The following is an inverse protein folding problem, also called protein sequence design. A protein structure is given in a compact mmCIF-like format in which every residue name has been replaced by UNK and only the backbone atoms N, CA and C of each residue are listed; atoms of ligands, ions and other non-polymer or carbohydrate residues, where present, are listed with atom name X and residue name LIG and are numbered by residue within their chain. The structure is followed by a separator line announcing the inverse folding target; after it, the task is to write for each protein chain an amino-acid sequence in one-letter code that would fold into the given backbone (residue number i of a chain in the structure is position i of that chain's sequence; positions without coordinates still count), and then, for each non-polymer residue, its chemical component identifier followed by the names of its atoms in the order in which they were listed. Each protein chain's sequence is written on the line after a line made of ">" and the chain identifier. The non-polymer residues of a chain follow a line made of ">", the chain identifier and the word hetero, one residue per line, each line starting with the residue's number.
data_IF_990683957606
#
_entry.id   IF_990683957606
#
_cell.length_a   1.000
_cell.length_b   1.000
_cell.length_c   1.000
_cell.angle_alpha   90.00
_cell.angle_beta   90.00
_cell.angle_gamma   90.00
#
_symmetry.space_group_name_H-M   'P 1'
#
loop_
_entity.id
_entity.type
_entity.pdbx_description
1 polymer ?
#
# COMPACT_ATOMS: atom_id res chain seq x y z
N UNK A 1 25.43 -14.84 17.86
CA UNK A 1 25.64 -15.81 16.67
C UNK A 1 24.74 -15.57 15.69
N UNK A 2 22.96 -15.36 15.78
CA UNK A 2 21.88 -15.51 15.44
C UNK A 2 21.80 -14.36 14.65
N UNK A 3 22.04 -13.32 14.60
CA UNK A 3 21.76 -11.87 13.97
C UNK A 3 22.36 -11.82 11.96
N UNK A 4 23.02 -13.12 11.31
CA UNK A 4 23.67 -13.01 10.63
C UNK A 4 22.55 -14.10 9.16
N UNK A 5 22.11 -14.85 9.90
CA UNK A 5 21.02 -15.83 9.03
C UNK A 5 19.99 -15.31 8.41
N UNK A 6 19.39 -14.48 9.05
CA UNK A 6 18.20 -13.70 8.59
C UNK A 6 18.10 -12.64 7.23
N UNK A 7 19.22 -12.22 7.59
CA UNK A 7 19.90 -10.97 6.42
C UNK A 7 20.10 -12.30 5.08
N UNK A 8 20.65 -13.19 5.14
CA UNK A 8 21.71 -14.15 4.07
C UNK A 8 20.42 -15.18 3.69
N UNK A 9 19.24 -15.29 4.62
CA UNK A 9 18.50 -16.00 3.80
C UNK A 9 17.20 -15.18 2.92
N UNK A 10 16.68 -13.89 3.62
CA UNK A 10 16.31 -13.00 2.64
C UNK A 10 16.81 -12.27 1.45
N UNK A 11 17.98 -12.82 1.43
CA UNK A 11 18.81 -12.36 0.10
C UNK A 11 18.44 -13.57 -0.99
N UNK A 12 18.16 -14.45 -0.06
CA UNK A 12 18.49 -15.67 -1.19
C UNK A 12 16.89 -15.71 -1.53
N UNK A 13 16.13 -14.78 -1.29
CA UNK A 13 14.57 -15.14 -1.43
C UNK A 13 14.22 -14.22 -2.66
N UNK A 14 15.13 -12.98 -2.57
CA UNK A 14 14.80 -11.79 -3.46
C UNK A 14 15.43 -12.30 -4.77
N UNK A 15 16.01 -13.45 -5.10
CA UNK A 15 17.08 -13.25 -6.22
C UNK A 15 15.95 -14.53 -7.24
N UNK A 16 14.59 -14.84 -7.16
CA UNK A 16 13.88 -15.51 -7.90
C UNK A 16 12.94 -15.34 -8.17
N UNK A 17 11.81 -14.42 -7.90
CA UNK A 17 10.99 -13.42 -8.44
C UNK A 17 11.31 -12.61 -9.33
N UNK A 18 11.59 -13.51 -10.59
CA UNK A 18 11.41 -12.52 -12.16
C UNK A 18 10.04 -12.85 -12.67
N UNK A 19 9.26 -12.00 -11.99
CA UNK A 19 8.16 -11.76 -12.72
C UNK A 19 8.15 -11.85 -13.99
N UNK A 20 7.29 -12.93 -14.91
CA UNK A 20 7.65 -13.13 -16.23
C UNK A 20 7.08 -11.43 -17.19
N UNK A 21 8.12 -10.91 -18.06
CA UNK A 21 7.90 -9.48 -18.37
C UNK A 21 6.53 -9.37 -19.04
N UNK A 22 5.70 -10.62 -19.57
CA UNK A 22 3.95 -10.35 -20.20
C UNK A 22 3.27 -9.92 -18.93
N UNK A 23 3.61 -10.47 -17.91
CA UNK A 23 2.72 -9.98 -16.27
C UNK A 23 3.17 -8.74 -16.34
N UNK A 24 4.50 -8.17 -16.42
CA UNK A 24 4.61 -6.67 -15.80
C UNK A 24 4.32 -5.84 -16.62
N UNK A 25 4.07 -5.56 -17.95
CA UNK A 25 2.72 -5.41 -18.75
C UNK A 25 1.62 -5.24 -18.27
N UNK A 26 1.06 -6.26 -18.56
CA UNK A 26 -0.19 -6.22 -17.88
C UNK A 26 -0.89 -5.36 -16.67
N UNK A 27 0.16 -5.83 -16.15
CA UNK A 27 0.22 -5.18 -14.53
C UNK A 27 0.20 -3.70 -14.53
N UNK A 28 0.86 -2.88 -15.65
CA UNK A 28 1.16 -1.72 -15.87
C UNK A 28 0.00 -0.66 -15.96
N UNK A 29 -1.14 -1.17 -17.05
CA UNK A 29 -2.52 -0.70 -17.40
C UNK A 29 -3.00 -0.40 -15.60
N UNK A 30 -2.96 -1.01 -15.09
CA UNK A 30 -3.82 -0.97 -13.93
C UNK A 30 -3.57 -0.60 -12.23
N UNK A 31 -2.59 0.58 -12.99
CA UNK A 31 -2.04 1.72 -12.03
C UNK A 31 -3.24 1.97 -10.68
N UNK A 32 -4.13 2.10 -10.91
CA UNK A 32 -5.12 2.46 -9.86
C UNK A 32 -4.99 0.75 -8.74
N UNK A 33 -4.89 -0.49 -9.28
CA UNK A 33 -4.95 -1.46 -8.51
C UNK A 33 -3.38 -1.45 -8.20
N UNK A 34 -2.63 -1.44 -8.90
CA UNK A 34 -1.24 -1.15 -8.39
C UNK A 34 -0.93 -0.02 -7.36
N UNK A 35 -1.29 1.09 -7.35
CA UNK A 35 -1.32 1.75 -6.14
C UNK A 35 -1.74 1.52 -4.65
N UNK A 36 -3.05 0.64 -5.06
CA UNK A 36 -3.47 0.25 -3.55
C UNK A 36 -3.07 -1.02 -3.26
N UNK A 37 -1.87 -1.82 -4.01
CA UNK A 37 -1.02 -2.96 -3.38
C UNK A 37 0.19 -2.41 -2.83
N UNK A 38 0.61 -1.07 -3.64
CA UNK A 38 2.12 -0.91 -3.01
C UNK A 38 1.41 0.08 -1.34
N UNK A 39 -0.01 0.60 -1.26
CA UNK A 39 0.07 1.20 -0.59
C UNK A 39 -0.22 0.28 0.91
N UNK A 40 -0.77 -0.83 0.37
CA UNK A 40 -1.04 -2.27 1.49
C UNK A 40 0.60 -2.96 2.05
N UNK A 41 1.50 -2.65 1.27
CA UNK A 41 2.54 -3.62 1.21
C UNK A 41 3.71 -2.25 2.67
N UNK A 42 3.04 -1.26 1.82
CA UNK A 42 3.71 0.28 2.67
C UNK A 42 3.39 -0.34 3.84
N UNK A 43 2.28 -0.24 4.17
CA UNK A 43 1.35 -0.88 6.05
C UNK A 43 1.76 -1.82 6.18
N UNK A 44 2.12 -2.50 5.62
CA UNK A 44 2.45 -4.42 5.92
C UNK A 44 4.35 -4.29 6.78
N UNK A 45 4.64 -3.46 5.76
CA UNK A 45 6.22 -3.29 6.16
C UNK A 45 6.38 -2.39 7.11
N UNK A 46 5.81 -1.21 7.44
CA UNK A 46 5.93 -0.20 8.88
C UNK A 46 5.37 -1.31 9.87
N UNK A 47 4.46 -1.74 9.88
CA UNK A 47 3.51 -2.50 11.18
C UNK A 47 4.72 -3.67 11.27
N UNK A 48 5.85 -4.66 10.31
CA UNK A 48 6.77 -5.45 10.83
C UNK A 48 7.90 -4.79 11.29
N UNK A 49 7.97 -3.61 11.02
CA UNK A 49 9.24 -2.72 11.90
C UNK A 49 8.87 -2.25 13.01
N UNK A 50 7.69 -1.71 12.96
CA UNK A 50 7.17 -0.92 14.51
C UNK A 50 7.34 -2.23 15.47
N UNK A 51 6.88 -3.65 14.98
CA UNK A 51 6.52 -4.65 16.04
C UNK A 51 7.63 -5.53 16.25
N UNK A 52 8.83 -5.05 15.32
CA UNK A 52 10.25 -5.42 15.67
C UNK A 52 10.90 -4.90 16.82
N UNK A 53 10.70 -3.61 16.79
CA UNK A 53 11.24 -2.70 17.68
C UNK A 53 10.83 -2.73 18.74
N UNK A 54 9.43 -2.84 19.38
CA UNK A 54 8.57 -2.85 19.99
C UNK A 54 9.04 -3.62 21.05
N UNK A 55 8.66 -4.91 20.40
CA UNK A 55 9.70 -6.47 20.86
C UNK A 55 11.01 -6.28 21.39
N UNK A 56 11.97 -5.76 20.55
CA UNK A 56 13.20 -6.17 20.82
C UNK A 56 13.73 -4.76 22.08
N UNK A 57 12.88 -3.66 22.11
CA UNK A 57 13.19 -3.06 23.37
C UNK A 57 12.27 -3.42 24.61
N UNK A 58 10.98 -4.18 24.16
CA UNK A 58 10.76 -5.52 25.64
C UNK A 58 11.70 -6.27 25.96
N UNK A 59 12.45 -6.96 25.06
CA UNK A 59 13.57 -7.84 25.39
C UNK A 59 14.44 -7.54 25.95
N UNK A 60 14.84 -6.39 25.57
CA UNK A 60 16.45 -5.67 26.69
C UNK A 60 15.94 -4.78 27.42
N UNK A 61 14.75 -4.94 28.11
CA UNK A 61 14.56 -3.74 29.28
C UNK A 61 14.52 -2.76 29.03
N UNK A 62 14.44 -1.93 27.90
CA UNK A 62 14.49 -0.13 27.55
C UNK A 62 13.67 0.56 28.17
N UNK A 63 14.05 1.70 28.76
CA UNK A 63 13.44 2.51 29.66
C UNK A 63 11.94 3.01 29.20
N UNK A 64 12.18 3.11 27.34
CA UNK A 64 10.81 3.60 26.31
C UNK A 64 10.40 2.36 26.28
N UNK A 65 10.30 0.92 26.70
CA UNK A 65 9.95 0.13 26.04
C UNK A 65 8.18 -0.28 26.50
N UNK A 66 7.63 0.54 27.37
CA UNK A 66 6.21 0.73 27.81
C UNK A 66 5.15 1.46 26.74
N UNK A 67 6.24 2.60 26.15
CA UNK A 67 6.01 3.54 24.97
C UNK A 67 5.54 3.10 23.71
N UNK A 68 6.73 2.48 23.55
CA UNK A 68 7.09 1.79 22.39
C UNK A 68 5.62 0.65 22.02
N UNK A 69 5.90 0.03 22.79
CA UNK A 69 4.09 -0.75 23.22
C UNK A 69 3.09 -0.27 22.40
N UNK A 70 2.94 0.71 23.41
CA UNK A 70 1.44 1.78 23.47
C UNK A 70 2.01 2.33 21.58
N UNK A 71 2.71 2.44 21.11
CA UNK A 71 2.60 3.25 19.83
C UNK A 71 2.25 1.56 18.77
N UNK A 72 3.36 0.74 18.95
CA UNK A 72 3.08 0.12 18.03
C UNK A 72 1.54 -0.63 18.01
N UNK A 73 1.09 -0.94 19.03
CA UNK A 73 -0.36 -1.19 19.10
C UNK A 73 -1.46 -0.24 18.37
N UNK A 74 -0.95 1.15 18.42
CA UNK A 74 -2.07 1.84 18.09
C UNK A 74 -1.63 1.69 16.36
N UNK A 75 -0.30 2.31 16.18
CA UNK A 75 -0.07 1.81 15.00
C UNK A 75 -0.96 0.59 14.25
N UNK A 76 -0.58 -0.31 14.27
CA UNK A 76 -1.14 -1.56 14.25
C UNK A 76 -2.33 -2.05 13.85
N UNK A 77 -3.19 -1.63 14.82
CA UNK A 77 -4.13 -1.53 14.92
C UNK A 77 -5.12 -1.10 13.25
N UNK A 78 -4.60 0.60 13.49
CA UNK A 78 -5.06 1.23 12.54
C UNK A 78 -4.62 0.85 10.95
N UNK A 79 -3.46 0.78 10.95
CA UNK A 79 -2.65 -0.29 9.54
C UNK A 79 -3.75 -0.93 8.91
N UNK A 80 -3.62 -2.26 10.43
CA UNK A 80 -4.78 -3.82 9.96
C UNK A 80 -5.68 -3.05 9.34
N UNK A 81 -6.53 -2.10 10.24
CA UNK A 81 -7.55 -1.70 9.26
C UNK A 81 -7.78 -1.47 8.19
N UNK A 82 -6.55 -0.24 7.76
CA UNK A 82 -6.50 0.11 6.46
C UNK A 82 -6.73 -0.46 4.90
N UNK A 83 -5.52 -1.97 5.84
CA UNK A 83 -5.12 -3.35 4.88
C UNK A 83 -6.14 -3.94 4.73
N UNK A 84 -7.09 -3.98 5.49
CA UNK A 84 -8.09 -5.06 5.31
C UNK A 84 -9.28 -3.85 4.37
N UNK A 85 -9.57 -3.20 4.13
CA UNK A 85 -10.20 -2.22 3.38
C UNK A 85 -9.86 -1.72 2.39
N UNK A 86 -8.76 -2.11 2.06
CA UNK A 86 -7.95 -2.19 0.82
C UNK A 86 -8.27 -3.00 -0.01
N UNK A 87 -7.63 -3.97 0.78
CA UNK A 87 -7.82 -5.51 0.32
C UNK A 87 -9.31 -5.67 -0.27
N UNK A 88 -10.24 -5.31 1.01
CA UNK A 88 -11.63 -5.78 0.92
C UNK A 88 -12.03 -4.80 -0.61
N UNK A 89 -11.69 -3.69 -1.20
CA UNK A 89 -12.20 -2.96 -2.52
C UNK A 89 -10.97 -3.21 -3.70
N UNK A 90 -10.25 -3.83 -3.20
CA UNK A 90 -9.30 -4.75 -4.55
C UNK A 90 -10.51 -5.86 -4.98
N UNK A 91 -10.81 -6.74 -3.84
CA UNK A 91 -11.56 -8.05 -4.05
C UNK A 91 -13.17 -8.13 -5.01
N UNK A 92 -13.54 -6.87 -4.12
CA UNK A 92 -14.98 -6.52 -4.72
C UNK A 92 -15.55 -6.07 -6.06
N UNK A 93 -14.23 -6.14 -6.89
CA UNK A 93 -14.70 -5.84 -8.34
C UNK A 93 -15.38 -4.47 -8.92
N UNK A 94 -16.53 -4.80 -8.42
CA UNK A 94 -18.06 -4.30 -8.92
C UNK A 94 -18.13 -2.18 -8.50
N UNK A 95 -17.79 -1.64 -6.94
CA UNK A 95 -17.40 -0.43 -7.06
C UNK A 95 -16.42 0.42 -7.39
N UNK A 96 -14.95 -0.39 -7.44
CA UNK A 96 -13.78 0.39 -7.89
C UNK A 96 -13.66 0.14 -9.40
N UNK A 97 -13.72 -0.81 -10.45
CA UNK A 97 -14.19 -0.40 -11.28
C UNK A 97 -15.11 0.54 -12.35
N UNK A 98 -16.23 0.75 -11.53
CA UNK A 98 -17.06 1.95 -12.29
C UNK A 98 -15.86 3.31 -11.69
N UNK A 99 -15.36 3.27 -10.44
CA UNK A 99 -14.76 4.45 -10.03
C UNK A 99 -13.74 4.66 -11.37
N UNK A 100 -12.86 3.30 -11.36
CA UNK A 100 -11.75 3.40 -12.57
C UNK A 100 -12.16 4.09 -13.96
N UNK A 101 -13.30 3.49 -14.41
CA UNK A 101 -14.12 4.12 -15.85
C UNK A 101 -14.18 5.84 -15.93
N UNK A 102 -14.76 5.91 -14.54
CA UNK A 102 -15.49 7.72 -14.53
C UNK A 102 -13.86 8.48 -14.42
N UNK A 103 -13.34 7.99 -13.65
CA UNK A 103 -11.50 8.27 -13.77
C UNK A 103 -11.06 8.80 -15.16
N UNK A 104 -11.13 7.46 -15.81
CA UNK A 104 -10.82 7.42 -17.08
C UNK A 104 -11.70 8.84 -18.28
N UNK A 105 -12.71 8.47 -17.97
CA UNK A 105 -14.03 9.16 -18.59
C UNK A 105 -13.27 10.37 -18.51
N UNK A 106 -13.63 10.95 -17.42
CA UNK A 106 -13.33 12.84 -16.95
C UNK A 106 -12.27 12.30 -17.57
N UNK A 107 -10.95 12.24 -17.07
CA UNK A 107 -9.62 12.33 -17.62
C UNK A 107 -9.42 12.98 -19.35
N UNK A 108 -10.12 11.99 -20.08
CA UNK A 108 -10.11 12.51 -21.62
C UNK A 108 -10.91 13.35 -21.99
N UNK A 109 -11.97 13.39 -21.06
CA UNK A 109 -12.72 14.73 -21.46
C UNK A 109 -12.20 16.17 -21.07
N UNK A 110 -11.25 15.99 -19.95
CA UNK A 110 -10.14 17.01 -19.62
C UNK A 110 -9.02 17.69 -20.69
N UNK A 111 -8.87 16.06 -20.93
CA UNK A 111 -7.59 16.43 -22.19
C UNK A 111 -8.12 17.12 -23.36
N UNK A 112 -9.46 16.70 -23.87
CA UNK A 112 -9.69 16.53 -24.67
C UNK A 112 -10.59 18.39 -25.06
N UNK A 113 -11.04 18.81 -24.15
CA UNK A 113 -11.31 20.55 -23.77
C UNK A 113 -10.33 21.30 -23.43
N UNK A 114 -8.94 20.62 -23.27
CA UNK A 114 -7.13 21.38 -22.19
C UNK A 114 -8.05 22.40 -21.46
N UNK A 115 -8.68 21.82 -20.79
CA UNK A 115 -9.50 22.62 -19.56
C UNK A 115 -10.26 22.14 -18.97
N UNK A 116 -10.96 22.64 -17.68
CA UNK A 116 -11.95 22.24 -17.01
C UNK A 116 -13.71 21.74 -18.09
N UNK A 117 -13.99 21.23 -18.28
CA UNK A 117 -15.03 20.39 -19.03
C UNK A 117 -16.29 21.39 -18.54
N UNK A 118 -16.72 21.39 -17.09
CA UNK A 118 -18.02 22.23 -16.90
C UNK A 118 -17.99 23.89 -16.68
N UNK A 119 -18.83 24.20 -17.21
CA UNK A 119 -19.20 25.48 -16.95
C UNK A 119 -19.86 25.98 -15.65
N UNK A 120 -19.48 27.24 -15.62
CA UNK A 120 -19.80 27.94 -14.01
C UNK A 120 -21.33 27.23 -14.21
N UNK A 121 -22.41 27.23 -12.97
CA UNK A 121 -23.80 27.09 -13.67
C UNK A 121 -24.35 28.34 -13.78
N UNK A 122 -23.45 29.40 -13.76
CA UNK A 122 -23.95 30.41 -13.74
C UNK A 122 -24.06 31.56 -15.73
N UNK A 123 -23.03 30.71 -16.86
CA UNK A 123 -22.91 31.03 -17.55
C UNK A 123 -21.94 32.36 -17.50
N UNK A 124 -21.40 32.76 -16.71
CA UNK A 124 -20.49 34.13 -16.28
C UNK A 124 -18.83 33.48 -15.66
#
# INVERSE_FOLDING_TARGET
>A
MARGLWVRHMSRSARTVSVPPVIGLVLADEQFVLQRVADCAIDLYAMVVVLSRASAALSQGLPTAAHEKVLCDIWCSEASSRVQDRVRSLRSGGSGAALFRNLRSASAALVETGGVVTAHPLGV
#
